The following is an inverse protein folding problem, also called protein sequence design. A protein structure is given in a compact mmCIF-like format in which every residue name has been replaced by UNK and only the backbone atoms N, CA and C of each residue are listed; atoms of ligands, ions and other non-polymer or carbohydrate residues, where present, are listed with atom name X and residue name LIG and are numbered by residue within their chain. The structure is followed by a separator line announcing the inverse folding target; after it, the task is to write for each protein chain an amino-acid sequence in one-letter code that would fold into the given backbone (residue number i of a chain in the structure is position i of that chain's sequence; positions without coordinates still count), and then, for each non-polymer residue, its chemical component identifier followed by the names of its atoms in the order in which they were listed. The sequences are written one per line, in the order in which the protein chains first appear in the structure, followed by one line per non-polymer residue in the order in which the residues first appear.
data_IF_109869379099
#
_entry.id   IF_109869379099
#
_cell.length_a   1.000
_cell.length_b   1.000
_cell.length_c   1.000
_cell.angle_alpha   90.00
_cell.angle_beta   90.00
_cell.angle_gamma   90.00
#
_symmetry.space_group_name_H-M   'P 1'
#
loop_
_entity.id
_entity.type
_entity.pdbx_description
1 polymer ?
#
# COMPACT_ATOMS: atom_id res chain seq x y z
N UNK A 1 26.21 -11.96 12.04
CA UNK A 1 24.75 -11.88 12.16
C UNK A 1 24.73 -11.35 11.14
N UNK A 2 23.68 -12.36 10.27
CA UNK A 2 23.17 -11.81 8.82
C UNK A 2 22.28 -11.17 8.89
N UNK A 3 22.96 -9.66 7.72
CA UNK A 3 21.99 -8.82 7.02
C UNK A 3 21.07 -9.84 5.94
N UNK A 4 19.69 -9.36 6.59
CA UNK A 4 18.95 -10.42 5.67
C UNK A 4 17.97 -8.94 5.39
N UNK A 5 18.60 -8.64 4.03
CA UNK A 5 17.84 -7.08 3.41
C UNK A 5 16.72 -8.09 3.25
N UNK A 6 15.77 -7.72 3.55
CA UNK A 6 14.13 -7.91 2.77
C UNK A 6 14.14 -7.23 1.67
N UNK A 7 14.74 -7.50 0.06
CA UNK A 7 14.62 -6.96 -0.67
C UNK A 7 13.78 -5.81 -1.00
N UNK A 8 14.60 -4.92 -1.57
CA UNK A 8 14.59 -3.71 -1.81
C UNK A 8 12.80 -3.53 -2.96
N UNK A 9 11.50 -2.59 -2.29
CA UNK A 9 10.27 -2.59 -3.40
C UNK A 9 11.24 -2.48 -4.72
N UNK A 10 10.71 -3.03 -5.68
CA UNK A 10 11.14 -3.09 -7.21
C UNK A 10 10.22 -2.21 -8.26
N UNK A 11 10.46 -2.11 -9.06
CA UNK A 11 9.68 -0.98 -9.96
C UNK A 11 8.44 -1.98 -10.57
N UNK A 12 8.47 -3.28 -11.25
CA UNK A 12 7.88 -4.01 -11.54
C UNK A 12 6.76 -4.59 -10.00
N UNK A 13 6.78 -4.08 -8.98
CA UNK A 13 6.13 -4.68 -7.77
C UNK A 13 5.35 -3.17 -8.04
N UNK A 14 5.75 -2.08 -7.65
CA UNK A 14 5.36 -0.82 -7.94
C UNK A 14 4.39 -0.98 -9.20
N UNK A 15 4.27 -1.13 -10.35
CA UNK A 15 3.71 -1.38 -11.35
C UNK A 15 2.37 -2.78 -11.39
N UNK A 16 2.73 -3.61 -10.42
CA UNK A 16 1.88 -4.83 -10.58
C UNK A 16 0.69 -4.11 -9.35
N UNK A 17 1.37 -3.67 -8.25
CA UNK A 17 0.27 -2.79 -7.32
C UNK A 17 -0.57 -1.55 -8.07
N UNK A 18 -0.14 -1.22 -8.89
CA UNK A 18 -1.02 0.10 -10.00
C UNK A 18 -1.81 -0.37 -10.43
N UNK A 19 -1.43 -1.67 -11.11
CA UNK A 19 -2.19 -2.20 -12.54
C UNK A 19 -3.51 -2.00 -12.06
N UNK A 20 -4.09 -2.39 -11.16
CA UNK A 20 -5.51 -1.88 -10.97
C UNK A 20 -6.13 -0.95 -11.61
N UNK A 21 -5.17 0.13 -11.07
CA UNK A 21 -5.96 1.64 -10.72
C UNK A 21 -5.96 2.33 -12.07
N UNK A 22 -4.48 2.06 -12.99
CA UNK A 22 -4.12 2.69 -13.86
C UNK A 22 -4.12 1.97 -15.39
N UNK A 23 -4.05 0.94 -15.19
CA UNK A 23 -3.87 -0.27 -16.50
C UNK A 23 -2.86 -0.49 -17.14
N UNK A 24 -2.43 -1.67 -17.95
CA UNK A 24 -1.15 -1.52 -18.82
C UNK A 24 -1.20 -0.41 -20.03
N UNK A 25 -1.58 -0.12 -20.48
CA UNK A 25 -1.07 0.65 -21.32
C UNK A 25 -0.95 1.88 -20.63
N UNK A 26 -1.26 2.73 -19.74
CA UNK A 26 -0.79 3.83 -18.69
C UNK A 26 1.09 3.41 -18.41
N UNK A 27 0.86 2.08 -17.56
CA UNK A 27 1.88 1.42 -16.91
C UNK A 27 3.43 1.75 -17.96
N UNK A 28 2.82 1.22 -19.40
CA UNK A 28 3.91 0.88 -20.33
C UNK A 28 4.66 1.87 -20.51
N UNK A 29 3.90 3.47 -20.48
CA UNK A 29 5.05 4.52 -20.28
C UNK A 29 5.31 5.49 -19.36
N UNK A 30 4.94 5.09 -18.06
CA UNK A 30 4.96 5.11 -16.60
C UNK A 30 5.90 4.45 -15.95
N UNK A 31 7.16 3.86 -16.63
CA UNK A 31 8.23 3.24 -16.36
C UNK A 31 8.98 4.23 -15.23
N UNK A 32 9.42 5.55 -15.65
CA UNK A 32 10.31 6.51 -14.92
C UNK A 32 9.76 6.66 -13.57
N UNK A 33 8.00 6.87 -13.53
CA UNK A 33 7.19 6.82 -11.95
C UNK A 33 7.12 5.93 -11.33
N UNK A 34 6.79 4.58 -11.95
CA UNK A 34 7.33 3.47 -11.33
C UNK A 34 8.30 3.36 -10.65
N UNK A 35 9.65 3.48 -11.19
CA UNK A 35 10.91 3.86 -10.35
C UNK A 35 11.43 4.25 -9.54
N UNK A 36 10.81 5.75 -9.74
CA UNK A 36 10.81 6.69 -8.54
C UNK A 36 9.99 6.57 -7.67
N UNK A 37 8.74 5.93 -7.45
CA UNK A 37 8.25 5.30 -6.40
C UNK A 37 8.57 4.31 -5.84
N UNK A 38 9.54 3.08 -6.35
CA UNK A 38 10.19 1.95 -5.95
C UNK A 38 11.27 3.14 -4.86
N UNK A 39 12.38 3.88 -5.50
CA UNK A 39 13.23 4.71 -4.98
C UNK A 39 12.59 5.33 -3.82
N UNK A 40 11.57 6.29 -3.68
CA UNK A 40 10.82 6.42 -2.24
C UNK A 40 10.70 5.49 -1.45
N UNK A 41 10.10 4.87 -1.92
CA UNK A 41 10.20 3.27 -0.83
C UNK A 41 11.39 2.63 -0.24
N UNK A 42 12.08 2.28 -1.02
CA UNK A 42 13.51 1.82 -0.40
C UNK A 42 14.21 3.27 -0.10
N UNK A 43 13.78 4.43 0.05
CA UNK A 43 14.62 5.39 0.57
C UNK A 43 13.70 5.76 1.97
N UNK A 44 12.88 5.15 2.09
CA UNK A 44 12.33 5.05 4.02
C UNK A 44 13.27 4.80 4.72
N UNK A 45 13.39 5.67 6.11
CA UNK A 45 14.04 5.21 7.32
C UNK A 45 13.21 5.52 8.12
N UNK A 46 12.29 4.15 9.15
CA UNK A 46 11.29 4.67 10.08
C UNK A 46 11.97 5.21 11.10
N UNK A 47 13.04 5.13 11.62
CA UNK A 47 13.88 6.25 12.77
C UNK A 47 13.87 7.65 12.64
N UNK A 48 13.40 8.30 11.24
CA UNK A 48 13.78 9.33 10.16
C UNK A 48 12.35 9.74 10.14
N UNK A 49 11.70 9.31 9.39
CA UNK A 49 10.52 9.31 7.95
C UNK A 49 9.48 9.63 8.29
N UNK A 50 8.53 9.96 8.28
CA UNK A 50 7.27 9.98 8.35
C UNK A 50 6.18 8.88 7.15
N UNK A 51 5.31 7.93 7.53
CA UNK A 51 4.72 7.66 7.00
C UNK A 51 3.77 8.43 6.10
N UNK A 52 3.26 9.07 7.00
CA UNK A 52 2.22 10.01 6.35
C UNK A 52 2.89 11.38 5.43
N UNK A 53 4.07 11.41 5.79
CA UNK A 53 4.97 12.39 4.11
C UNK A 53 5.17 11.55 3.44
N UNK A 54 5.83 10.13 3.42
CA UNK A 54 5.95 9.42 2.46
C UNK A 54 4.53 8.98 1.66
N UNK A 55 3.47 8.59 2.00
CA UNK A 55 2.19 8.64 1.94
C UNK A 55 1.82 10.14 0.70
N UNK A 56 2.33 11.41 1.35
CA UNK A 56 2.54 12.29 0.46
C UNK A 56 2.77 12.35 -0.51
N UNK A 57 3.85 12.13 -0.08
CA UNK A 57 4.49 12.38 -1.89
C UNK A 57 4.88 11.28 -2.79
N UNK A 58 4.03 10.03 -2.06
CA UNK A 58 3.85 8.66 -3.59
C UNK A 58 2.21 9.36 -4.15
N UNK A 59 1.49 10.06 -3.09
CA UNK A 59 0.38 10.45 -3.55
C UNK A 59 0.36 11.86 -4.94
N UNK A 60 1.28 12.67 -4.63
CA UNK A 60 1.71 13.72 -5.67
C UNK A 60 2.14 13.22 -6.66
N UNK A 61 3.44 11.78 -6.82
CA UNK A 61 3.79 11.49 -7.76
C UNK A 61 2.83 11.10 -8.82
N UNK A 62 1.98 10.54 -8.38
CA UNK A 62 1.25 9.53 -9.03
C UNK A 62 0.47 10.90 -9.72
N UNK A 63 -0.36 11.57 -8.76
CA UNK A 63 -1.83 12.88 -9.58
C UNK A 63 -0.22 13.80 -11.01
N UNK A 64 0.69 13.78 -10.25
CA UNK A 64 1.36 14.45 -11.50
C UNK A 64 1.73 14.17 -12.60
N UNK A 65 2.28 12.55 -12.73
CA UNK A 65 1.84 11.82 -13.52
C UNK A 65 1.19 11.55 -14.44
N UNK A 66 -0.12 10.88 -13.81
CA UNK A 66 -1.62 10.73 -14.38
C UNK A 66 -1.93 12.55 -15.24
N UNK A 67 -1.75 13.62 -14.24
CA UNK A 67 -2.38 14.76 -15.15
C UNK A 67 -1.61 15.33 -16.72
N UNK A 68 -0.01 14.99 -15.77
CA UNK A 68 0.84 15.39 -17.15
C UNK A 68 0.15 14.26 -18.53
N UNK A 69 0.48 13.07 -18.57
CA UNK A 69 -0.17 12.30 -19.62
C UNK A 69 -1.58 12.41 -20.06
N UNK A 70 -2.39 12.59 -19.35
CA UNK A 70 -3.50 12.95 -19.29
C UNK A 70 -3.79 14.51 -19.95
N UNK A 71 -3.12 15.24 -20.13
CA UNK A 71 -3.21 16.72 -20.28
C UNK A 71 -4.05 17.83 -19.27
N UNK A 72 -4.61 16.76 -18.41
CA UNK A 72 -5.28 17.09 -16.67
C UNK A 72 -6.86 16.43 -17.04
N UNK A 73 -7.32 15.60 -18.11
CA UNK A 73 -8.75 14.80 -17.64
C UNK A 73 -8.75 14.18 -17.25
N UNK A 74 -7.36 13.30 -16.65
CA UNK A 74 -7.20 12.52 -15.55
C UNK A 74 -8.67 10.90 -16.01
N UNK A 75 -8.39 10.78 -17.44
CA UNK A 75 -9.18 9.22 -17.29
C UNK A 75 -8.20 8.49 -18.51
N UNK A 76 -8.49 7.66 -18.35
CA UNK A 76 -7.47 6.24 -18.55
C UNK A 76 -8.72 5.45 -19.13
N UNK A 77 -7.71 4.83 -20.77
CA UNK A 77 -8.19 3.53 -20.87
C UNK A 77 -8.00 2.26 -19.92
N UNK A 78 -9.07 1.27 -19.59
CA UNK A 78 -8.45 0.42 -18.94
C UNK A 78 -8.43 -1.39 -19.75
N UNK A 79 -7.50 -1.94 -18.75
CA UNK A 79 -7.32 -3.49 -19.96
C UNK A 79 -8.92 -3.47 -20.26
N UNK A 80 -9.81 -3.60 -19.99
CA UNK A 80 -10.99 -4.08 -19.95
C UNK A 80 -11.97 -3.25 -21.25
N UNK A 81 -10.50 -2.03 -21.61
CA UNK A 81 -11.32 -1.17 -23.06
C UNK A 81 -12.50 -0.31 -21.85
N UNK A 82 -12.62 -0.32 -20.72
CA UNK A 82 -13.35 1.18 -20.46
C UNK A 82 -12.43 2.16 -19.70
N UNK A 83 -13.33 3.40 -20.09
CA UNK A 83 -12.86 4.37 -19.58
C UNK A 83 -13.04 4.63 -18.27
N UNK A 84 -11.89 5.01 -17.37
CA UNK A 84 -12.05 5.15 -16.01
C UNK A 84 -11.73 7.19 -15.81
N UNK A 85 -12.30 7.54 -14.83
CA UNK A 85 -12.18 9.18 -14.56
C UNK A 85 -11.73 8.75 -13.17
N UNK A 86 -10.57 9.59 -13.31
CA UNK A 86 -9.51 9.28 -11.61
C UNK A 86 -10.17 10.69 -11.26
N UNK A 87 -10.62 10.44 -9.80
CA UNK A 87 -10.48 11.55 -9.03
C UNK A 87 -9.15 11.81 -8.10
N UNK A 88 -9.35 12.56 -7.24
CA UNK A 88 -8.11 13.17 -6.50
C UNK A 88 -8.06 12.25 -4.85
N UNK A 89 -9.51 11.63 -4.67
CA UNK A 89 -9.16 10.59 -3.41
C UNK A 89 -8.71 9.18 -4.27
N UNK A 90 -8.66 9.00 -5.39
CA UNK A 90 -7.89 7.77 -5.71
C UNK A 90 -6.29 7.16 -5.90
N UNK A 91 -5.68 8.53 -6.47
CA UNK A 91 -4.05 8.86 -6.01
C UNK A 91 -3.76 8.47 -4.52
N UNK A 92 -4.23 9.15 -3.66
CA UNK A 92 -4.56 8.50 -1.75
C UNK A 92 -4.68 6.99 -1.81
N UNK A 93 -5.40 6.36 -2.61
CA UNK A 93 -5.94 4.33 -1.94
C UNK A 93 -4.62 4.25 -3.02
N UNK A 94 -3.94 4.73 -4.18
CA UNK A 94 -2.83 4.21 -4.88
C UNK A 94 -1.58 4.14 -4.03
N UNK A 95 -1.50 5.28 -3.44
CA UNK A 95 -0.15 5.41 -2.26
C UNK A 95 -0.50 4.68 -1.22
N UNK A 96 -1.58 4.22 -0.48
CA UNK A 96 -1.90 3.62 0.54
C UNK A 96 -1.06 2.08 0.05
N UNK A 97 -2.06 1.40 -1.28
CA UNK A 97 -1.20 0.55 -1.75
C UNK A 97 0.23 0.23 -1.63
N UNK A 98 0.86 1.50 -2.24
CA UNK A 98 2.32 1.12 -2.64
C UNK A 98 2.81 1.18 -0.99
N UNK A 99 2.43 2.62 0.42
CA UNK A 99 2.90 1.72 1.42
C UNK A 99 2.55 0.42 1.60
N UNK A 100 1.71 -0.84 1.14
CA UNK A 100 1.83 -1.69 1.99
C UNK A 100 2.93 -2.42 1.49
N UNK A 101 3.51 -2.30 0.20
CA UNK A 101 4.55 -2.95 -0.45
C UNK A 101 5.88 -2.54 1.04
N UNK A 102 6.22 -1.69 1.03
CA UNK A 102 6.82 -1.22 2.38
C UNK A 102 6.41 -1.94 3.58
N UNK A 103 5.58 -1.71 3.89
CA UNK A 103 5.15 -2.77 5.20
C UNK A 103 5.61 -4.29 5.43
N UNK A 104 5.40 -4.59 4.51
CA UNK A 104 5.69 -6.38 3.70
C UNK A 104 7.48 -6.18 3.84
N UNK A 105 7.86 -5.45 3.85
CA UNK A 105 9.71 -4.92 4.41
C UNK A 105 10.08 -4.84 5.84
N UNK A 106 9.18 -4.39 6.14
CA UNK A 106 9.85 -3.58 7.79
C UNK A 106 10.20 -4.77 8.31
N UNK A 107 11.22 -4.90 8.97
CA UNK A 107 11.43 -5.85 10.31
C UNK A 107 10.34 -5.87 11.05
N UNK A 108 9.81 -7.26 11.87
CA UNK A 108 8.66 -7.26 12.66
C UNK A 108 9.63 -7.31 13.88
N UNK A 109 9.21 -5.52 14.30
CA UNK A 109 9.45 -5.26 15.52
C UNK A 109 8.58 -4.45 16.38
N UNK A 110 8.37 -4.74 17.61
CA UNK A 110 7.03 -4.24 18.26
C UNK A 110 7.50 -2.30 18.24
N UNK A 111 8.43 -1.73 17.53
CA UNK A 111 8.56 -0.46 17.27
C UNK A 111 8.17 -0.38 15.87
N UNK A 112 8.22 -0.79 14.97
CA UNK A 112 7.44 -1.01 13.56
C UNK A 112 5.84 -0.82 13.82
N UNK A 113 5.32 -1.85 14.21
CA UNK A 113 4.18 -2.47 15.03
C UNK A 113 3.46 -0.50 15.43
N UNK A 114 3.76 -0.47 16.72
CA UNK A 114 3.55 1.12 17.09
C UNK A 114 3.18 2.22 16.07
N UNK A 115 4.77 2.55 15.14
CA UNK A 115 4.31 3.19 14.20
C UNK A 115 3.66 3.27 13.23
N UNK A 116 3.53 1.63 12.74
CA UNK A 116 2.26 1.36 12.06
C UNK A 116 0.69 1.64 12.24
N UNK A 117 0.43 1.47 13.38
CA UNK A 117 -0.96 1.71 14.16
C UNK A 117 -1.14 2.71 14.90
N UNK A 118 -0.38 3.89 14.78
CA UNK A 118 -0.41 5.16 15.13
C UNK A 118 -0.91 6.36 13.85
N UNK A 119 -0.08 5.52 12.74
CA UNK A 119 -0.48 5.77 11.68
C UNK A 119 -1.64 5.62 10.92
N UNK A 120 -1.84 3.85 10.98
CA UNK A 120 -3.23 3.75 10.79
C UNK A 120 -4.73 4.24 11.38
N UNK A 121 -4.20 5.05 12.47
CA UNK A 121 -5.30 5.46 13.61
C UNK A 121 -5.84 7.03 12.99
N UNK A 122 -4.37 7.70 12.44
CA UNK A 122 -4.62 9.08 11.63
C UNK A 122 -5.05 8.50 10.45
N UNK A 123 -4.93 7.82 9.43
CA UNK A 123 -5.23 8.37 8.17
C UNK A 123 -6.15 7.39 7.68
N UNK A 124 -6.65 6.17 8.63
CA UNK A 124 -7.32 5.24 8.05
C UNK A 124 -7.06 4.24 6.76
N UNK A 125 -5.53 3.93 7.14
CA UNK A 125 -5.16 3.56 5.98
C UNK A 125 -5.42 1.99 5.93
N UNK A 126 -5.53 1.63 4.80
CA UNK A 126 -6.42 0.12 4.75
C UNK A 126 -4.46 -1.13 4.44
N UNK A 127 -3.57 -0.24 3.86
CA UNK A 127 -2.46 -1.20 4.14
C UNK A 127 -1.53 -1.44 5.21
N UNK A 128 -1.92 -0.35 6.45
CA UNK A 128 -1.20 -0.16 7.62
C UNK A 128 -2.34 -1.41 8.74
N UNK A 129 -3.65 -1.09 8.32
CA UNK A 129 -4.69 -1.92 9.33
C UNK A 129 -3.97 -3.34 8.51
N UNK A 130 -4.07 -4.07 6.80
CA UNK A 130 -3.70 -4.90 6.57
C UNK A 130 -2.24 -5.67 7.05
N UNK A 131 -1.31 -4.85 7.27
CA UNK A 131 0.20 -5.10 7.48
C UNK A 131 -0.15 -5.45 9.14
N UNK A 132 -1.08 -4.75 9.78
CA UNK A 132 -0.88 -4.97 11.25
C UNK A 132 -1.87 -6.60 11.32
N UNK A 133 -2.81 -6.72 10.72
CA UNK A 133 -3.57 -8.10 10.84
C UNK A 133 -2.40 -9.18 10.13
N UNK A 134 -2.27 -9.30 9.04
CA UNK A 134 -1.04 -10.23 8.38
C UNK A 134 -0.01 -10.39 9.01
N UNK A 135 1.03 -9.45 9.15
CA UNK A 135 1.87 -9.51 9.58
C UNK A 135 2.81 -9.91 11.58
N UNK A 136 1.76 -8.78 11.89
CA UNK A 136 2.07 -8.39 13.40
C UNK A 136 0.92 -9.19 14.44
N UNK A 137 0.49 -10.17 13.77
CA UNK A 137 -1.09 -10.88 14.93
C UNK A 137 -0.40 -11.14 15.94
N UNK A 138 0.82 -11.96 16.25
CA UNK A 138 1.76 -12.71 16.97
C UNK A 138 2.10 -11.66 17.98
N UNK A 139 2.46 -10.34 17.96
CA UNK A 139 2.14 -9.24 18.27
C UNK A 139 1.05 -8.44 19.25
N UNK A 140 -0.03 -9.16 18.69
CA UNK A 140 -1.42 -8.38 19.53
C UNK A 140 -2.15 -9.18 20.43
N UNK A 141 -3.34 -8.77 20.95
CA UNK A 141 -4.02 -10.43 21.57
C UNK A 141 -5.17 -10.29 20.48
N UNK A 142 -5.99 -11.64 20.79
CA UNK A 142 -6.71 -12.03 20.35
C UNK A 142 -7.94 -11.10 20.06
N UNK A 143 -8.42 -10.10 20.90
CA UNK A 143 -9.50 -9.18 21.16
C UNK A 143 -8.47 -7.71 20.07
N UNK A 144 -7.48 -7.45 20.14
CA UNK A 144 -7.19 -7.08 18.87
C UNK A 144 -7.48 -7.13 17.65
N UNK A 145 -6.86 -7.79 17.07
CA UNK A 145 -6.89 -8.69 16.01
C UNK A 145 -8.48 -8.95 15.50
N UNK A 146 -9.25 -9.07 16.21
CA UNK A 146 -10.68 -9.83 16.41
C UNK A 146 -10.73 -7.99 15.90
N UNK A 147 -10.60 -7.11 16.86
CA UNK A 147 -11.05 -5.46 16.46
C UNK A 147 -10.66 -5.01 15.23
N UNK A 148 -9.07 -4.98 14.71
CA UNK A 148 -8.79 -4.98 13.36
C UNK A 148 -9.70 -5.56 12.34
N UNK A 149 -9.76 -6.70 12.42
CA UNK A 149 -10.59 -7.52 11.21
C UNK A 149 -12.03 -7.02 11.23
N UNK A 150 -12.53 -6.22 12.31
CA UNK A 150 -14.04 -5.72 12.13
C UNK A 150 -13.91 -4.29 12.10
N UNK A 151 -12.90 -3.76 11.86
CA UNK A 151 -12.51 -1.81 11.39
C UNK A 151 -11.98 -2.37 9.94
N UNK A 152 -11.29 -3.69 9.57
CA UNK A 152 -11.45 -3.18 8.10
C UNK A 152 -12.54 -3.90 7.49
N UNK A 153 -13.27 -4.69 8.06
CA UNK A 153 -14.76 -5.25 7.07
C UNK A 153 -15.84 -3.94 7.00
N UNK A 154 -15.55 -3.33 8.21
CA UNK A 154 -17.27 -2.65 8.63
C UNK A 154 -16.21 -1.28 7.26
N UNK A 155 -15.10 -0.60 7.15
CA UNK A 155 -15.09 0.89 7.09
C UNK A 155 -14.11 0.68 5.49
N UNK A 156 -14.11 -0.46 4.86
CA UNK A 156 -13.41 -0.78 3.68
C UNK A 156 -14.17 -1.26 2.66
N UNK A 157 -14.51 -1.41 1.47
CA UNK A 157 -15.22 -2.36 0.63
C UNK A 157 -14.28 -3.32 0.24
N UNK A 158 -15.38 -4.71 0.25
CA UNK A 158 -15.14 -5.84 0.19
C UNK A 158 -14.04 -6.65 -0.82
N UNK A 159 -14.12 -5.77 -1.84
CA UNK A 159 -13.25 -5.83 -3.01
C UNK A 159 -11.78 -6.28 -2.98
N UNK A 160 -11.54 -4.79 -1.72
CA UNK A 160 -10.46 -4.43 -1.43
C UNK A 160 -9.42 -5.55 0.11
N UNK A 161 -10.10 -6.39 0.33
CA UNK A 161 -9.85 -6.76 1.77
C UNK A 161 -9.66 -8.41 1.51
N UNK A 162 -10.87 -8.81 0.89
CA UNK A 162 -11.62 -10.04 0.51
C UNK A 162 -10.37 -11.42 0.00
N UNK A 163 -9.75 -10.86 -1.07
CA UNK A 163 -8.07 -11.55 -1.25
C UNK A 163 -7.16 -12.21 -0.67
N UNK A 164 -7.27 -11.36 1.02
CA UNK A 164 -5.82 -11.31 1.84
C UNK A 164 -6.84 -11.85 3.08
N UNK A 165 -7.79 -11.34 3.33
CA UNK A 165 -8.05 -11.76 4.51
C UNK A 165 -9.23 -13.10 5.00
N UNK A 166 -9.93 -13.64 3.93
CA UNK A 166 -10.33 -14.78 4.25
C UNK A 166 -9.84 -15.88 3.85
N UNK A 167 -8.19 -15.61 3.84
CA UNK A 167 -7.38 -16.92 3.68
C UNK A 167 -7.00 -17.60 4.90
N UNK A 168 -7.30 -18.82 5.06
CA UNK A 168 -7.15 -20.04 5.62
C UNK A 168 -6.11 -19.27 7.18
N UNK A 169 -6.38 -18.98 7.73
CA UNK A 169 -5.19 -18.87 8.72
C UNK A 169 -4.74 -19.90 9.07
N UNK A 170 -3.14 -20.62 9.02
CA UNK A 170 -2.67 -21.75 9.42
C UNK A 170 -2.95 -21.87 10.85
N UNK A 171 -3.39 -23.32 10.68
CA UNK A 171 -3.59 -23.98 12.30
C UNK A 171 -2.29 -23.96 13.24
N UNK A 172 -2.96 -23.52 14.27
CA UNK A 172 -1.84 -23.20 15.52
C UNK A 172 -1.42 -24.48 15.98
N UNK A 173 -0.05 -24.02 15.69
CA UNK A 173 0.59 -25.64 16.23
C UNK A 173 0.65 -25.72 17.27
N UNK A 174 -0.18 -26.73 18.53
CA UNK A 174 -0.32 -26.66 19.66
C UNK A 174 0.08 -27.22 20.22
#
# INVERSE_FOLDING_TARGET
MGDTVRGQVSTLQVQQALLPFLGSAFLQEAEEVCARAAQLLAGFRPERDGLAALANQLDTLLFMAVREATQGRMALVMDNGQRYRLRVSDFALMADELLYLLFERLERLPWHQTLIREYSMRSGSLAALRALYVHYQDMQSPEENQTLRRVITTCHEPWRWRHWLDLPQAPEQG
#
